data_IF_087278958422
#
_entry.id   IF_087278958422
#
_cell.length_a   1.000
_cell.length_b   1.000
_cell.length_c   1.000
_cell.angle_alpha   90.00
_cell.angle_beta   90.00
_cell.angle_gamma   90.00
#
_symmetry.space_group_name_H-M   'P 1'
#
loop_
_entity.id
_entity.type
_entity.pdbx_description
1 polymer ?
#
# COMPACT_ATOMS: atom_id res chain seq x y z
N UNK A 1 -22.30 -16.46 -17.11
CA UNK A 1 -21.17 -16.24 -15.55
C UNK A 1 -20.95 -15.18 -15.41
N UNK A 2 -20.90 -14.73 -13.96
CA UNK A 2 -20.53 -13.10 -13.91
C UNK A 2 -18.98 -13.05 -13.57
N UNK A 3 -18.48 -11.94 -14.30
CA UNK A 3 -17.04 -11.69 -13.90
C UNK A 3 -16.70 -10.22 -13.60
N UNK A 4 -15.74 -10.05 -12.90
CA UNK A 4 -15.20 -8.92 -12.15
C UNK A 4 -14.02 -8.21 -12.73
N UNK A 5 -13.34 -7.52 -12.64
CA UNK A 5 -11.96 -6.50 -12.80
C UNK A 5 -11.82 -6.05 -11.41
N UNK A 6 -10.63 -6.35 -10.90
CA UNK A 6 -9.84 -5.35 -9.82
C UNK A 6 -9.08 -4.61 -10.69
N UNK A 7 -8.74 -3.46 -11.00
CA UNK A 7 -7.88 -2.23 -11.05
C UNK A 7 -7.00 -1.76 -9.92
N UNK A 8 -5.53 -1.82 -10.16
CA UNK A 8 -4.84 -1.31 -9.26
C UNK A 8 -3.94 -0.05 -10.09
N UNK A 9 -4.20 1.04 -9.89
CA UNK A 9 -3.45 1.82 -10.78
C UNK A 9 -2.24 2.43 -9.85
N UNK A 10 -1.17 2.38 -10.40
CA UNK A 10 0.37 2.93 -9.80
C UNK A 10 0.41 4.04 -10.94
N UNK A 11 1.83 4.41 -10.54
CA UNK A 11 2.13 6.06 -11.07
C UNK A 11 2.69 5.28 -12.00
N UNK A 12 3.29 3.96 -12.19
CA UNK A 12 4.16 3.67 -13.58
C UNK A 12 3.27 2.50 -14.14
N UNK A 13 2.81 1.77 -13.59
CA UNK A 13 2.02 0.55 -14.09
C UNK A 13 1.12 0.36 -13.33
N UNK A 14 -0.25 0.05 -14.44
CA UNK A 14 -1.70 -0.41 -14.13
C UNK A 14 -1.99 -2.24 -13.75
N UNK A 15 -1.89 -2.52 -12.68
CA UNK A 15 -2.49 -3.77 -12.99
C UNK A 15 -3.93 -4.41 -12.91
N UNK A 16 -4.48 -5.10 -13.54
CA UNK A 16 -5.57 -5.46 -13.82
C UNK A 16 -5.89 -6.97 -13.87
N UNK A 17 -6.56 -7.30 -12.93
CA UNK A 17 -7.28 -8.99 -12.47
C UNK A 17 -8.55 -9.14 -13.17
N UNK A 18 -8.68 -9.87 -13.51
CA UNK A 18 -10.31 -10.64 -14.45
C UNK A 18 -10.55 -11.73 -13.08
N UNK A 19 -11.86 -11.78 -12.65
CA UNK A 19 -12.16 -12.92 -11.43
C UNK A 19 -13.49 -12.88 -12.08
N UNK A 20 -13.76 -14.84 -11.49
CA UNK A 20 -14.93 -14.74 -11.38
C UNK A 20 -15.66 -14.54 -10.37
N UNK A 21 -17.25 -14.98 -10.63
CA UNK A 21 -18.02 -14.60 -8.76
C UNK A 21 -17.49 -15.34 -7.89
N UNK A 22 -17.10 -16.58 -8.19
CA UNK A 22 -16.22 -17.69 -7.72
C UNK A 22 -15.23 -17.55 -6.55
N UNK A 23 -14.41 -15.97 -6.92
CA UNK A 23 -13.39 -15.94 -6.53
C UNK A 23 -12.11 -15.69 -7.14
N UNK A 24 -12.11 -16.87 -8.51
CA UNK A 24 -10.68 -17.17 -9.39
C UNK A 24 -10.42 -16.22 -10.12
N UNK A 25 -9.27 -16.05 -9.60
CA UNK A 25 -8.12 -14.94 -10.86
C UNK A 25 -8.03 -15.90 -11.72
N UNK A 26 -9.09 -15.64 -12.89
CA UNK A 26 -8.33 -16.33 -14.52
C UNK A 26 -7.38 -16.23 -15.30
N UNK A 27 -7.17 -14.18 -15.12
CA UNK A 27 -5.86 -13.55 -15.67
C UNK A 27 -6.01 -12.83 -15.30
N UNK A 28 -4.61 -12.25 -15.24
CA UNK A 28 -3.93 -10.80 -14.71
C UNK A 28 -3.00 -10.30 -15.84
N UNK A 29 -3.30 -8.60 -16.10
CA UNK A 29 -2.17 -8.05 -17.28
C UNK A 29 -2.03 -6.74 -16.07
N UNK A 30 -0.65 -6.47 -16.86
CA UNK A 30 0.14 -5.28 -16.63
C UNK A 30 0.26 -4.42 -17.44
N UNK A 31 -0.14 -3.12 -18.01
CA UNK A 31 0.40 -1.66 -18.57
C UNK A 31 1.08 -0.63 -18.14
N UNK A 32 1.61 0.04 -18.54
CA UNK A 32 2.03 1.22 -18.51
C UNK A 32 0.98 1.88 -18.45
N UNK A 33 1.50 2.48 -16.89
CA UNK A 33 0.19 4.18 -17.02
C UNK A 33 0.64 5.52 -17.76
N UNK A 34 0.08 6.22 -18.55
CA UNK A 34 0.05 6.87 -19.14
C UNK A 34 -0.43 8.43 -18.19
N UNK A 35 -0.61 9.50 -19.01
CA UNK A 35 -1.33 10.48 -18.21
C UNK A 35 -2.58 10.29 -18.52
N UNK A 36 -3.12 11.24 -17.27
CA UNK A 36 -4.43 10.93 -17.19
C UNK A 36 -5.79 11.14 -18.29
N UNK A 37 -5.00 11.93 -19.58
CA UNK A 37 -5.76 12.04 -20.74
C UNK A 37 -5.97 10.89 -21.31
N UNK A 38 -4.80 10.20 -21.40
CA UNK A 38 -5.23 8.29 -22.06
C UNK A 38 -5.69 7.32 -21.06
N UNK A 39 -5.62 7.39 -19.65
CA UNK A 39 -5.63 6.78 -18.73
C UNK A 39 -7.16 5.82 -18.72
N UNK A 40 -8.33 6.11 -19.15
CA UNK A 40 -9.76 5.98 -19.28
C UNK A 40 -9.35 4.92 -20.52
N UNK A 41 -9.08 5.67 -22.09
CA UNK A 41 -8.76 4.91 -23.10
C UNK A 41 -8.26 3.58 -22.89
N UNK A 42 -6.96 3.50 -22.05
CA UNK A 42 -5.82 2.57 -21.90
C UNK A 42 -6.56 1.43 -21.17
N UNK A 43 -7.57 2.11 -19.93
CA UNK A 43 -7.97 0.72 -19.20
C UNK A 43 -9.13 0.23 -20.17
N UNK A 44 -9.73 0.56 -20.85
CA UNK A 44 -10.86 0.33 -21.45
C UNK A 44 -10.38 -0.53 -22.78
N UNK A 45 -9.58 -0.20 -23.76
CA UNK A 45 -8.87 -1.37 -25.01
C UNK A 45 -7.90 -2.70 -23.70
N UNK A 46 -7.66 -2.43 -22.49
CA UNK A 46 -6.88 -3.84 -22.41
C UNK A 46 -7.70 -4.69 -21.45
N UNK A 47 -9.33 -4.06 -21.06
CA UNK A 47 -10.64 -4.69 -20.81
C UNK A 47 -11.06 -5.58 -21.61
N UNK A 48 -11.02 -4.94 -22.92
CA UNK A 48 -11.32 -5.56 -24.66
C UNK A 48 -10.57 -7.02 -24.25
N UNK A 49 -9.08 -6.38 -24.74
CA UNK A 49 -8.12 -7.09 -24.78
C UNK A 49 -8.00 -8.57 -24.47
N UNK A 50 -8.51 -8.23 -22.90
CA UNK A 50 -8.53 -9.32 -21.83
C UNK A 50 -9.52 -10.63 -21.89
N UNK A 51 -10.79 -9.65 -21.99
CA UNK A 51 -12.23 -10.86 -22.37
C UNK A 51 -11.65 -11.09 -23.47
N UNK A 52 -11.23 -10.85 -24.76
CA UNK A 52 -11.35 -11.80 -25.95
C UNK A 52 -10.14 -12.39 -25.83
N UNK A 53 -8.87 -12.48 -25.22
CA UNK A 53 -7.87 -12.91 -24.81
C UNK A 53 -8.50 -14.36 -24.28
N UNK A 54 -9.78 -14.22 -23.47
CA UNK A 54 -10.07 -15.12 -22.26
C UNK A 54 -11.60 -15.65 -23.13
N UNK A 55 -11.53 -15.43 -24.13
CA UNK A 55 -13.29 -15.73 -25.06
C UNK A 55 -14.15 -15.62 -24.32
N UNK A 56 -14.56 -14.36 -22.98
CA UNK A 56 -15.68 -13.75 -22.37
C UNK A 56 -16.23 -13.06 -23.25
N UNK A 57 -18.17 -13.07 -23.71
CA UNK A 57 -18.45 -11.83 -23.61
C UNK A 57 -18.31 -10.59 -22.93
N UNK A 58 -18.30 -9.24 -23.03
CA UNK A 58 -17.78 -8.56 -22.35
C UNK A 58 -19.37 -7.91 -21.43
N UNK A 59 -20.36 -8.46 -22.15
CA UNK A 59 -21.61 -8.37 -21.32
C UNK A 59 -21.74 -9.19 -20.10
N UNK A 60 -21.29 -10.23 -19.82
CA UNK A 60 -21.24 -11.04 -18.90
C UNK A 60 -20.39 -10.46 -17.36
N UNK A 61 -19.25 -8.90 -17.97
CA UNK A 61 -19.10 -8.43 -17.01
C UNK A 61 -19.58 -7.04 -15.97
N UNK A 62 -20.19 -7.50 -14.22
CA UNK A 62 -20.91 -7.39 -13.89
C UNK A 62 -20.41 -5.79 -12.83
N UNK A 63 -18.95 -5.54 -12.39
CA UNK A 63 -17.87 -4.99 -12.12
C UNK A 63 -16.95 -4.83 -11.76
N UNK A 64 -16.41 -2.93 -11.74
CA UNK A 64 -15.06 -3.18 -11.91
C UNK A 64 -14.81 -2.17 -10.62
N UNK A 65 -13.49 -2.76 -10.13
CA UNK A 65 -12.82 -1.84 -8.79
C UNK A 65 -12.02 -1.53 -9.28
N UNK A 66 -11.45 0.34 -8.62
CA UNK A 66 -10.06 0.37 -9.10
C UNK A 66 -9.52 1.05 -7.81
N UNK A 67 -8.42 0.66 -7.35
CA UNK A 67 -7.88 1.32 -6.77
C UNK A 67 -6.48 2.63 -7.09
N UNK A 68 -6.87 3.48 -6.32
CA UNK A 68 -6.26 4.87 -7.30
C UNK A 68 -5.26 5.83 -6.12
N UNK A 69 -4.17 5.77 -6.19
CA UNK A 69 -3.28 6.67 -5.79
C UNK A 69 -3.51 8.17 -5.34
N UNK A 70 -3.54 8.92 -4.10
CA UNK A 70 -3.94 10.21 -3.96
C UNK A 70 -5.65 9.80 -2.97
N UNK A 71 -6.13 11.34 -2.62
CA UNK A 71 -7.64 11.42 -2.58
C UNK A 71 -8.54 11.22 -3.53
N UNK A 72 -9.26 10.26 -3.66
CA UNK A 72 -10.66 9.71 -4.10
C UNK A 72 -11.67 9.53 -3.55
N UNK A 73 -13.14 10.13 -3.72
CA UNK A 73 -14.46 10.40 -3.41
C UNK A 73 -15.02 9.31 -3.94
N UNK A 74 -15.61 8.14 -3.22
CA UNK A 74 -15.54 6.50 -4.14
C UNK A 74 -17.14 6.88 -3.92
N UNK A 75 -17.97 7.95 -3.41
CA UNK A 75 -19.69 8.16 -3.36
C UNK A 75 -20.00 8.89 -4.92
N UNK A 76 -18.79 9.48 -5.64
CA UNK A 76 -18.81 10.56 -6.71
C UNK A 76 -18.18 9.86 -7.71
N UNK A 77 -17.14 8.94 -7.56
CA UNK A 77 -16.56 8.32 -8.40
C UNK A 77 -15.26 9.40 -9.19
N UNK A 78 -14.89 10.85 -8.37
CA UNK A 78 -13.96 11.47 -8.64
C UNK A 78 -12.24 10.99 -7.92
N UNK A 79 -11.51 10.80 -9.04
CA UNK A 79 -10.32 11.25 -7.65
C UNK A 79 -10.09 13.09 -7.78
N UNK A 80 -10.25 13.30 -6.36
CA UNK A 80 -9.81 14.82 -6.45
C UNK A 80 -9.03 14.92 -6.59
N UNK A 81 -7.59 14.93 -5.70
CA UNK A 81 -5.91 15.05 -5.68
C UNK A 81 -5.27 13.85 -6.19
N UNK A 82 -4.52 13.43 -7.08
CA UNK A 82 -2.88 12.70 -7.47
C UNK A 82 -2.24 13.20 -7.45
N UNK A 83 -1.21 13.44 -7.09
CA UNK A 83 0.14 14.18 -6.92
C UNK A 83 1.19 13.30 -7.93
N UNK A 84 0.89 11.63 -7.62
CA UNK A 84 1.53 11.30 -8.70
C UNK A 84 1.31 10.68 -10.29
N UNK A 85 0.25 11.20 -10.41
CA UNK A 85 -0.63 10.73 -11.91
C UNK A 85 -0.94 12.45 -12.20
N UNK A 86 -0.95 13.52 -11.40
CA UNK A 86 -1.36 14.98 -11.78
C UNK A 86 -2.49 15.44 -12.00
N UNK A 87 -3.39 14.50 -11.28
CA UNK A 87 -4.61 14.54 -11.45
C UNK A 87 -5.88 15.62 -10.37
N UNK A 88 -6.37 16.68 -11.22
CA UNK A 88 -7.36 17.18 -10.15
C UNK A 88 -8.52 17.17 -10.61
N UNK A 89 -9.43 16.89 -9.48
CA UNK A 89 -11.29 16.74 -9.68
C UNK A 89 -11.51 15.78 -11.20
N UNK A 90 -10.65 14.55 -11.25
CA UNK A 90 -10.82 13.58 -12.27
C UNK A 90 -12.08 12.68 -12.47
N UNK A 91 -13.02 13.03 -13.02
CA UNK A 91 -13.76 12.17 -13.34
C UNK A 91 -13.97 10.84 -14.21
N UNK A 92 -12.83 9.87 -13.42
CA UNK A 92 -12.82 8.53 -14.03
C UNK A 92 -13.85 7.45 -14.03
N UNK A 93 -15.05 7.43 -13.18
CA UNK A 93 -15.65 6.52 -13.32
C UNK A 93 -17.00 7.21 -14.25
N UNK A 94 -17.49 8.61 -13.95
CA UNK A 94 -18.21 8.93 -15.77
C UNK A 94 -17.39 8.56 -16.69
N UNK A 95 -16.26 8.77 -16.91
CA UNK A 95 -15.84 8.69 -18.16
C UNK A 95 -15.62 6.92 -18.74
N UNK A 96 -15.55 6.41 -17.54
CA UNK A 96 -15.61 5.39 -18.23
C UNK A 96 -16.80 4.32 -17.78
N UNK A 97 -17.81 5.07 -17.48
CA UNK A 97 -19.16 4.55 -17.49
C UNK A 97 -19.94 4.76 -19.12
N UNK A 98 -19.05 6.19 -19.81
CA UNK A 98 -19.68 6.56 -21.13
C UNK A 98 -19.04 4.89 -22.45
N UNK A 99 -18.03 4.74 -21.85
CA UNK A 99 -17.50 3.44 -22.38
C UNK A 99 -17.94 2.08 -22.47
N UNK A 100 -18.49 1.64 -20.74
CA UNK A 100 -18.86 0.53 -20.84
C UNK A 100 -20.14 0.09 -19.85
N UNK A 101 -20.81 -0.15 -20.02
CA UNK A 101 -22.26 -0.39 -19.09
C UNK A 101 -21.91 -1.47 -17.84
N UNK A 102 -21.43 -1.44 -16.86
CA UNK A 102 -21.29 -2.19 -15.37
C UNK A 102 -21.22 -1.11 -14.50
N UNK A 103 -21.52 -1.92 -13.45
CA UNK A 103 -20.90 -1.21 -11.67
C UNK A 103 -19.80 -0.99 -11.99
N UNK A 104 -19.38 0.38 -11.20
CA UNK A 104 -17.74 0.49 -11.25
C UNK A 104 -17.64 1.17 -9.96
N UNK A 105 -17.00 0.96 -9.01
CA UNK A 105 -16.32 1.71 -7.57
C UNK A 105 -15.19 1.88 -7.50
N UNK A 106 -14.52 3.04 -6.96
CA UNK A 106 -13.40 3.53 -7.00
C UNK A 106 -12.82 3.88 -5.43
N UNK A 107 -11.67 3.50 -4.72
CA UNK A 107 -10.73 3.81 -3.56
C UNK A 107 -9.79 4.35 -3.40
N UNK A 108 -8.98 4.17 -2.58
CA UNK A 108 -7.27 4.82 -2.28
C UNK A 108 -6.75 3.64 -2.39
N UNK A 109 -5.51 3.66 -3.20
CA UNK A 109 -4.73 2.20 -3.49
C UNK A 109 -4.58 1.03 -2.29
N UNK A 110 -4.24 2.12 -1.39
CA UNK A 110 -4.01 1.31 0.37
C UNK A 110 -4.86 1.08 1.00
N UNK A 111 -6.24 1.87 1.03
CA UNK A 111 -7.25 1.58 1.49
C UNK A 111 -8.09 -0.07 0.40
N UNK A 112 -7.84 0.10 -1.16
CA UNK A 112 -8.02 -0.90 -1.39
C UNK A 112 -7.40 -2.31 -1.29
N UNK A 113 -5.96 -2.03 -1.11
CA UNK A 113 -4.95 -2.99 -1.00
C UNK A 113 -4.98 -3.75 1.04
N UNK A 114 -5.60 -3.14 1.60
CA UNK A 114 -6.38 -3.53 3.23
C UNK A 114 -7.25 -4.15 2.85
N UNK A 115 -8.56 -3.74 1.67
CA UNK A 115 -9.26 -4.70 1.32
C UNK A 115 -8.95 -6.21 1.12
N UNK A 116 -8.34 -6.30 -0.04
CA UNK A 116 -7.69 -7.37 -0.16
C UNK A 116 -6.99 -8.15 0.96
N UNK A 117 -5.91 -8.10 1.72
CA UNK A 117 -5.75 -8.25 2.49
C UNK A 117 -6.84 -9.03 3.37
N UNK A 118 -8.16 -8.43 4.10
CA UNK A 118 -8.83 -8.80 4.43
C UNK A 118 -9.60 -9.63 4.52
N UNK A 119 -9.91 -9.63 2.70
CA UNK A 119 -10.83 -10.65 2.37
C UNK A 119 -10.51 -12.01 1.82
N UNK A 120 -9.35 -12.03 1.53
CA UNK A 120 -8.60 -12.66 0.72
C UNK A 120 -7.03 -13.39 1.07
N UNK A 121 -6.26 -12.04 2.14
CA UNK A 121 -5.03 -12.83 2.80
C UNK A 121 -4.90 -12.69 4.38
N UNK A 122 -4.47 -12.30 4.82
CA UNK A 122 -3.56 -12.61 6.56
C UNK A 122 -4.88 -11.67 7.08
N UNK A 123 -5.40 -10.92 6.95
CA UNK A 123 -7.11 -10.24 7.62
C UNK A 123 -8.07 -11.22 7.12
N UNK A 124 -8.29 -12.41 6.37
CA UNK A 124 -9.54 -13.05 6.21
C UNK A 124 -10.22 -13.04 7.71
N UNK A 125 -9.40 -13.86 8.71
CA UNK A 125 -9.97 -14.35 9.96
C UNK A 125 -10.12 -13.39 11.12
N UNK A 126 -9.48 -12.34 10.51
CA UNK A 126 -9.96 -11.04 11.67
C UNK A 126 -10.75 -9.77 11.26
N UNK A 127 -11.58 -9.10 12.21
CA UNK A 127 -12.31 -7.94 11.97
C UNK A 127 -12.35 -6.76 12.45
N UNK A 128 -10.35 -6.27 13.01
CA UNK A 128 -10.16 -5.13 12.94
C UNK A 128 -8.93 -5.01 12.69
N UNK A 129 -8.35 -4.46 11.47
CA UNK A 129 -7.05 -4.62 11.08
C UNK A 129 -6.53 -2.99 10.51
N UNK A 130 -5.93 -3.24 10.54
CA UNK A 130 -4.65 -2.02 9.80
C UNK A 130 -3.53 -2.57 9.32
N UNK A 131 -3.88 -1.79 7.82
CA UNK A 131 -2.42 -2.19 6.54
C UNK A 131 -1.85 -1.63 6.56
N UNK A 132 -0.86 -1.15 6.37
CA UNK A 132 0.90 -0.01 6.15
C UNK A 132 1.18 -0.89 4.88
N UNK A 133 1.14 0.03 3.98
CA UNK A 133 2.22 -0.39 2.70
C UNK A 133 3.67 0.44 3.33
N UNK A 134 4.95 -0.13 3.07
CA UNK A 134 5.92 0.37 3.22
C UNK A 134 6.45 -0.18 1.68
N UNK A 135 6.50 1.76 1.00
CA UNK A 135 6.86 1.62 -0.27
C UNK A 135 8.10 2.83 -0.28
N UNK A 136 7.62 3.91 -1.25
CA UNK A 136 8.20 5.34 -2.10
C UNK A 136 7.92 6.09 -0.67
N UNK A 137 6.38 5.36 -0.26
CA UNK A 137 6.01 6.76 1.14
C UNK A 137 5.34 5.42 2.12
N UNK A 138 4.48 5.61 2.67
CA UNK A 138 4.17 5.07 3.80
C UNK A 138 1.93 5.09 3.78
N UNK A 139 1.89 4.39 3.13
CA UNK A 139 0.15 4.37 3.08
C UNK A 139 -0.19 3.63 4.00
N UNK A 140 -1.67 3.66 4.00
CA UNK A 140 -2.52 2.56 4.70
C UNK A 140 -3.72 2.33 4.90
N UNK A 141 -4.49 1.61 5.23
CA UNK A 141 -6.23 1.15 5.23
C UNK A 141 -6.49 0.63 7.07
N UNK A 142 -7.49 1.02 6.61
CA UNK A 142 -7.84 0.52 8.43
C UNK A 142 -9.41 -0.47 8.09
N UNK A 143 -9.38 -0.92 8.91
CA UNK A 143 -10.63 -1.96 9.00
C UNK A 143 -11.11 -2.06 10.35
N UNK A 144 -12.31 -1.30 10.86
CA UNK A 144 -12.71 -1.52 12.16
C UNK A 144 -14.23 -2.17 12.10
N UNK A 145 -14.41 -3.64 12.56
CA UNK A 145 -15.81 -4.33 12.70
C UNK A 145 -16.39 -4.24 11.24
N UNK A 146 -15.44 -4.74 10.55
CA UNK A 146 -15.18 -5.67 9.23
C UNK A 146 -15.86 -4.46 7.77
N UNK A 147 -14.91 -2.96 8.84
CA UNK A 147 -15.79 -1.95 7.49
C UNK A 147 -14.38 -0.84 7.24
N UNK A 148 -14.30 -0.82 6.13
CA UNK A 148 -13.08 0.38 5.96
C UNK A 148 -13.30 1.46 6.37
N UNK A 149 -12.44 2.66 6.80
CA UNK A 149 -12.16 3.30 7.44
C UNK A 149 -12.26 4.31 6.35
N UNK A 150 -12.85 5.09 5.75
CA UNK A 150 -12.71 6.18 4.35
C UNK A 150 -12.54 7.41 5.17
N UNK A 151 -13.43 7.70 5.98
CA UNK A 151 -13.86 8.92 6.06
C UNK A 151 -14.43 9.94 5.47
N UNK A 152 -14.44 11.20 5.69
CA UNK A 152 -15.41 12.01 4.84
C UNK A 152 -14.34 12.14 3.75
N UNK A 153 -15.53 11.92 2.59
CA UNK A 153 -15.18 12.12 1.11
C UNK A 153 -14.05 11.13 0.96
N UNK A 154 -13.55 10.26 1.70
CA UNK A 154 -12.56 9.22 1.07
C UNK A 154 -11.34 9.86 1.46
N UNK A 155 -10.80 11.05 2.52
CA UNK A 155 -10.20 11.09 3.07
C UNK A 155 -9.71 11.09 3.90
N UNK A 156 -9.91 10.15 5.06
CA UNK A 156 -9.43 9.01 5.91
C UNK A 156 -8.35 8.50 6.25
N UNK A 157 -7.53 7.99 6.77
CA UNK A 157 -6.79 7.06 7.21
C UNK A 157 -5.37 7.40 6.41
N UNK A 158 -4.94 8.41 6.32
CA UNK A 158 -3.73 8.84 5.70
C UNK A 158 -2.43 9.09 7.30
N UNK A 159 -2.48 7.43 7.08
CA UNK A 159 -1.88 7.02 8.64
C UNK A 159 0.19 7.78 8.44
N UNK A 160 0.07 7.39 7.25
CA UNK A 160 1.49 8.45 6.67
C UNK A 160 2.26 9.85 7.14
N UNK A 161 1.15 9.69 7.11
CA UNK A 161 1.05 11.95 7.71
C UNK A 161 0.65 12.18 9.24
N UNK A 162 0.74 11.17 9.75
CA UNK A 162 0.91 11.31 11.06
C UNK A 162 1.87 11.74 12.02
N UNK A 163 2.08 12.70 12.71
CA UNK A 163 3.39 13.22 13.15
C UNK A 163 3.98 11.95 14.52
N UNK A 164 4.92 11.74 14.11
CA UNK A 164 6.05 10.91 15.33
C UNK A 164 7.18 11.35 15.77
N UNK A 165 7.13 12.92 14.65
CA UNK A 165 8.47 13.72 15.68
C UNK A 165 8.45 15.00 15.39
N UNK A 166 8.08 15.37 16.80
CA UNK A 166 7.92 17.35 16.68
C UNK A 166 9.19 17.98 15.88
N UNK A 167 8.72 19.08 15.33
CA UNK A 167 9.65 19.43 14.32
C UNK A 167 10.93 18.73 13.34
N UNK A 168 10.35 17.52 12.96
CA UNK A 168 11.40 16.41 12.12
C UNK A 168 11.44 17.03 10.89
N UNK A 169 11.89 16.18 10.11
CA UNK A 169 12.08 16.47 8.50
C UNK A 169 10.74 16.61 7.95
N UNK A 170 10.67 17.58 6.88
CA UNK A 170 10.23 18.26 6.21
C UNK A 170 9.08 17.43 5.04
N UNK A 171 7.69 16.83 5.17
CA UNK A 171 7.23 16.17 4.61
C UNK A 171 6.26 16.45 3.03
N UNK A 172 6.56 16.36 2.14
CA UNK A 172 5.61 16.07 0.92
C UNK A 172 4.62 16.91 0.96
N UNK A 173 3.84 16.81 2.12
CA UNK A 173 2.40 17.04 2.39
C UNK A 173 2.50 18.50 3.60
N UNK A 174 3.90 19.50 3.40
CA UNK A 174 3.89 20.56 4.09
C UNK A 174 4.04 20.91 5.67
N UNK A 175 3.44 19.33 6.07
CA UNK A 175 4.24 18.89 7.51
C UNK A 175 5.42 18.61 8.07
N UNK A 176 5.58 19.15 9.28
CA UNK A 176 7.08 18.67 9.54
C UNK A 176 6.83 17.02 10.87
N UNK A 177 7.68 15.78 10.82
CA UNK A 177 8.08 14.90 11.15
C UNK A 177 6.82 14.01 11.00
N UNK A 178 6.10 13.76 9.43
CA UNK A 178 5.36 12.85 9.21
C UNK A 178 5.81 11.26 9.08
N UNK A 179 5.03 10.37 9.76
CA UNK A 179 5.83 8.86 9.52
C UNK A 179 6.37 8.38 8.59
N UNK A 180 5.51 8.68 7.48
CA UNK A 180 6.49 8.49 6.09
C UNK A 180 7.80 9.26 5.67
N UNK A 181 7.67 10.36 6.84
CA UNK A 181 9.35 10.49 6.31
C UNK A 181 10.31 9.99 7.17
N UNK A 182 10.31 9.42 8.24
CA UNK A 182 10.94 8.12 8.80
C UNK A 182 11.07 6.75 8.05
N UNK A 183 9.91 5.82 8.21
CA UNK A 183 9.10 4.65 7.68
C UNK A 183 9.30 4.18 6.41
N UNK A 184 8.91 5.01 5.38
CA UNK A 184 8.83 5.20 4.28
C UNK A 184 10.58 3.97 3.43
N UNK A 185 10.34 3.24 2.13
CA UNK A 185 12.39 3.02 2.08
C UNK A 185 12.75 4.11 1.07
N UNK A 186 11.92 4.98 0.80
CA UNK A 186 13.30 6.80 0.88
C UNK A 186 13.47 6.98 1.74
N UNK A 187 13.07 6.98 2.99
CA UNK A 187 13.49 8.14 4.41
C UNK A 187 15.12 6.36 4.65
N UNK A 188 14.42 5.61 4.53
CA UNK A 188 15.74 4.71 4.58
C UNK A 188 16.88 4.75 4.14
N UNK A 189 16.34 4.58 2.20
CA UNK A 189 17.56 4.83 1.82
C UNK A 189 18.42 5.91 1.87
N UNK A 190 17.24 7.34 2.41
CA UNK A 190 18.19 8.40 2.71
C UNK A 190 18.91 9.24 3.87
N UNK A 191 18.95 8.43 5.02
CA UNK A 191 19.79 8.06 5.79
C UNK A 191 20.66 7.59 5.80
N UNK A 192 20.74 6.03 5.02
CA UNK A 192 21.33 5.27 4.55
C UNK A 192 22.96 5.90 3.67
N UNK A 193 22.29 6.92 2.82
CA UNK A 193 23.00 7.61 2.02
C UNK A 193 24.08 8.98 2.69
N UNK A 194 23.22 9.14 3.62
CA UNK A 194 24.15 10.25 4.64
C UNK A 194 25.14 9.41 5.72
N UNK A 195 24.73 8.43 6.09
CA UNK A 195 25.91 7.63 6.86
C UNK A 195 26.59 7.16 6.27
N UNK A 196 26.50 6.72 4.75
CA UNK A 196 27.14 6.15 4.35
C UNK A 196 28.27 7.17 3.65
N UNK A 197 28.07 8.40 3.50
CA UNK A 197 29.21 9.79 3.09
C UNK A 197 29.63 9.78 4.16
N UNK A 198 29.27 9.85 5.37
CA UNK A 198 29.81 10.34 6.66
C UNK A 198 30.52 9.13 7.39
N UNK A 199 30.97 7.98 6.79
CA UNK A 199 31.47 6.72 7.26
C UNK A 199 32.30 6.03 5.83
N UNK A 200 33.63 6.76 5.39
CA UNK A 200 34.58 6.25 4.42
C UNK A 200 34.84 4.64 4.22
N UNK A 201 34.46 4.00 5.64
CA UNK A 201 35.15 2.59 5.73
C UNK A 201 33.59 1.79 6.13
N UNK A 202 32.41 1.92 5.78
CA UNK A 202 31.61 1.18 5.42
C UNK A 202 31.58 0.40 3.87
N UNK A 203 31.02 -0.80 4.25
CA UNK A 203 30.69 -1.95 3.18
C UNK A 203 29.79 -1.10 2.44
N UNK A 204 28.84 -0.46 2.83
CA UNK A 204 28.00 0.40 1.48
C UNK A 204 28.90 1.02 0.32
N UNK A 205 29.83 1.84 0.75
CA UNK A 205 31.09 2.25 -0.75
C UNK A 205 31.26 0.64 -1.28
N UNK A 206 31.62 0.24 -0.57
CA UNK A 206 32.16 -1.51 -1.53
C UNK A 206 31.04 -1.98 -2.58
N UNK A 207 30.17 -2.48 -1.72
CA UNK A 207 28.47 -2.82 -2.17
C UNK A 207 27.84 -1.68 -3.52
N UNK A 208 27.78 -0.57 -3.09
CA UNK A 208 27.00 0.33 -3.57
C UNK A 208 27.61 1.33 -4.72
N UNK A 209 29.40 1.28 -4.59
CA UNK A 209 29.89 2.07 -5.35
C UNK A 209 30.16 3.82 -4.90
N UNK A 210 28.59 3.80 -4.81
CA UNK A 210 28.06 5.81 -4.77
C UNK A 210 27.05 5.41 -3.85
N UNK A 211 26.51 6.60 -3.57
CA UNK A 211 25.49 6.77 -2.61
C UNK A 211 24.45 7.01 -3.48
N UNK A 212 24.37 7.52 -5.23
CA UNK A 212 23.46 7.71 -5.66
C UNK A 212 22.61 6.19 -6.19
N UNK A 213 23.68 5.28 -6.02
CA UNK A 213 23.31 3.77 -6.29
C UNK A 213 22.48 3.47 -4.90
N UNK A 214 23.09 3.84 -4.34
CA UNK A 214 22.47 2.78 -2.87
C UNK A 214 20.53 3.17 -2.85
N UNK A 215 20.59 1.65 -2.94
CA UNK A 215 19.06 1.29 -3.12
C UNK A 215 18.85 -0.04 -2.07
N UNK A 216 17.68 -0.13 -1.84
CA UNK A 216 17.09 -0.76 -0.94
C UNK A 216 17.77 -2.16 -0.76
N UNK A 217 18.32 -2.88 -1.89
CA UNK A 217 18.76 -4.42 -2.28
C UNK A 217 20.19 -4.37 -1.49
N UNK A 218 20.82 -2.93 -1.99
CA UNK A 218 22.61 -2.72 -1.77
C UNK A 218 22.74 -2.37 0.02
N UNK A 219 21.73 -1.98 0.60
CA UNK A 219 21.38 -1.91 1.76
C UNK A 219 21.49 -2.58 2.20
N UNK A 220 20.30 -3.77 2.62
CA UNK A 220 20.04 -5.14 2.64
C UNK A 220 21.36 -6.03 2.89
N UNK A 221 21.79 -5.97 1.75
CA UNK A 221 22.89 -6.63 1.39
C UNK A 221 24.38 -6.24 2.34
N UNK A 222 24.66 -5.05 2.57
CA UNK A 222 25.42 -4.64 3.74
C UNK A 222 24.90 -4.96 5.31
N UNK A 223 23.77 -5.29 5.51
CA UNK A 223 23.12 -5.26 6.75
C UNK A 223 23.82 -6.78 7.17
N UNK A 224 23.13 -7.99 6.43
CA UNK A 224 23.41 -9.20 6.06
C UNK A 224 24.71 -9.56 6.22
N UNK A 225 25.53 -8.42 5.66
CA UNK A 225 27.42 -8.57 6.01
C UNK A 225 27.68 -7.74 7.00
N UNK A 226 26.67 -7.71 7.94
CA UNK A 226 27.02 -6.82 9.28
C UNK A 226 27.77 -5.81 8.85
N UNK A 227 27.36 -4.85 8.19
CA UNK A 227 28.28 -3.59 8.44
C UNK A 227 27.31 -2.58 9.45
N UNK A 228 28.66 -1.98 10.28
CA UNK A 228 28.10 -1.64 11.56
C UNK A 228 26.98 0.15 11.10
N UNK A 229 27.48 0.71 10.10
CA UNK A 229 26.69 1.71 9.73
C UNK A 229 25.15 1.66 9.09
N UNK A 230 25.31 0.07 8.08
CA UNK A 230 24.12 -0.48 7.98
C UNK A 230 22.66 -0.71 9.24
N UNK A 231 23.84 -1.05 10.17
CA UNK A 231 22.96 -1.79 11.50
C UNK A 231 22.59 -0.97 12.38
N UNK A 232 23.36 0.22 12.56
CA UNK A 232 23.03 1.58 13.16
C UNK A 232 21.93 1.90 12.53
N UNK A 233 21.40 2.41 11.18
CA UNK A 233 20.81 3.01 10.45
C UNK A 233 19.27 2.18 10.66
N UNK A 234 19.33 0.50 10.73
CA UNK A 234 18.07 -0.04 10.46
C UNK A 234 17.86 -0.38 11.75
N UNK A 235 18.85 -0.29 13.27
CA UNK A 235 17.80 0.10 14.28
C UNK A 235 17.43 0.77 14.61
N UNK A 236 17.38 2.51 13.98
CA UNK A 236 16.93 3.40 13.83
C UNK A 236 15.74 3.09 12.88
N UNK A 237 15.90 2.86 12.13
CA UNK A 237 14.42 2.51 11.11
C UNK A 237 13.47 1.83 11.80
N UNK A 238 13.65 0.96 12.65
CA UNK A 238 12.95 -0.06 13.49
C UNK A 238 12.27 0.73 14.52
N UNK A 239 13.09 1.58 15.39
CA UNK A 239 12.46 2.62 16.45
C UNK A 239 11.33 3.43 15.68
N UNK A 240 11.59 4.15 15.10
CA UNK A 240 10.97 4.88 13.69
C UNK A 240 9.47 4.39 13.08
N UNK A 241 9.41 3.25 12.79
CA UNK A 241 8.41 2.36 12.13
C UNK A 241 7.50 1.79 13.97
N UNK A 242 8.43 1.30 14.94
CA UNK A 242 7.51 0.97 16.14
C UNK A 242 7.15 1.93 16.64
N UNK A 243 6.74 3.36 16.53
CA UNK A 243 6.68 4.40 17.25
C UNK A 243 5.16 4.37 16.23
N UNK A 244 5.48 4.55 14.89
CA UNK A 244 4.50 4.56 14.50
C UNK A 244 2.99 3.66 14.29
N UNK A 245 3.42 2.09 14.17
CA UNK A 245 3.16 1.15 14.69
C UNK A 245 1.93 1.28 16.05
N UNK A 246 3.15 1.38 16.96
CA UNK A 246 2.62 1.69 18.36
C UNK A 246 1.40 2.51 18.40
N UNK A 247 1.57 4.12 18.06
CA UNK A 247 0.75 4.84 17.93
C UNK A 247 -1.28 4.60 16.78
N UNK A 248 -0.89 3.62 16.13
CA UNK A 248 -2.18 3.02 15.19
C UNK A 248 -2.29 1.95 16.41
N UNK A 249 -1.58 0.89 16.91
CA UNK A 249 -2.33 0.12 17.90
C UNK A 249 -2.69 0.70 19.27
N UNK A 250 -2.32 1.85 19.38
CA UNK A 250 -2.68 2.45 20.87
C UNK A 250 -4.36 3.12 20.51
N UNK A 251 -4.34 3.51 18.74
CA UNK A 251 -5.68 4.19 18.47
C UNK A 251 -7.24 2.98 18.36
N UNK A 252 -6.55 1.95 17.53
CA UNK A 252 -7.50 1.37 16.95
C UNK A 252 -7.08 -0.08 17.54
N UNK A 253 -6.79 -0.57 18.45
CA UNK A 253 -5.96 -2.07 18.71
C UNK A 253 -6.79 -3.01 18.01
N UNK A 254 -6.39 -3.02 16.88
CA UNK A 254 -6.03 -3.99 15.89
C UNK A 254 -6.61 -5.15 16.54
N UNK A 255 -7.36 -6.33 15.69
CA UNK A 255 -6.66 -8.08 15.70
C UNK A 255 -5.00 -8.39 14.94
N UNK A 256 -5.04 -7.14 14.02
CA UNK A 256 -3.69 -7.22 13.49
C UNK A 256 -2.91 -6.06 12.93
N UNK A 257 -1.75 -5.53 12.72
CA UNK A 257 -1.44 -4.87 12.00
C UNK A 257 -0.82 -5.91 10.83
N UNK A 258 -0.85 -5.59 9.60
CA UNK A 258 -0.27 -6.15 8.21
C UNK A 258 0.77 -5.15 7.43
N UNK A 259 1.92 -5.53 7.41
CA UNK A 259 2.79 -4.84 6.67
C UNK A 259 2.88 -5.38 5.57
N UNK A 260 2.73 -4.29 4.21
CA UNK A 260 3.22 -4.97 2.57
C UNK A 260 4.10 -3.48 2.07
N UNK A 261 4.30 -3.77 1.62
CA UNK A 261 5.37 -2.86 0.55
C UNK A 261 7.11 -3.69 0.32
N UNK A 262 7.44 -3.21 -0.51
CA UNK A 262 8.91 -3.85 -0.44
C UNK A 262 10.11 -4.21 0.40
N UNK A 263 9.80 -3.15 1.32
CA UNK A 263 10.23 -3.53 2.91
C UNK A 263 10.00 -4.96 3.63
N UNK A 264 8.72 -5.44 3.42
CA UNK A 264 8.16 -6.05 4.58
C UNK A 264 8.61 -7.23 4.05
N UNK A 265 8.80 -7.76 2.98
CA UNK A 265 9.40 -8.96 2.57
C UNK A 265 10.77 -9.02 2.93
N UNK A 266 11.25 -8.57 3.37
CA UNK A 266 12.41 -8.78 4.40
C UNK A 266 12.05 -9.80 5.28
N UNK A 267 11.05 -10.36 5.89
CA UNK A 267 11.38 -11.05 6.63
C UNK A 267 11.41 -11.31 8.00
N UNK A 268 11.88 -12.13 8.74
CA UNK A 268 12.39 -12.30 10.17
C UNK A 268 13.21 -11.12 10.87
N UNK A 269 14.15 -10.66 9.72
CA UNK A 269 15.02 -9.28 10.07
C UNK A 269 14.26 -7.91 10.36
N UNK A 270 13.39 -8.06 9.67
CA UNK A 270 12.44 -6.62 9.84
C UNK A 270 10.80 -7.28 11.33
N UNK A 271 10.72 -8.25 11.17
CA UNK A 271 9.66 -8.85 11.87
C UNK A 271 9.64 -8.94 13.64
N UNK A 272 11.04 -9.84 13.64
CA UNK A 272 11.34 -10.02 15.06
C UNK A 272 11.28 -8.90 15.61
N UNK A 273 12.66 -8.00 15.31
CA UNK A 273 12.82 -6.43 16.43
C UNK A 273 11.55 -5.60 16.26
N UNK A 274 10.95 -5.56 15.65
CA UNK A 274 9.78 -4.49 15.37
C UNK A 274 8.46 -5.14 16.45
N UNK A 275 7.89 -6.62 16.14
CA UNK A 275 7.04 -7.29 17.11
C UNK A 275 7.83 -7.22 18.65
N UNK A 276 8.72 -7.28 18.86
CA UNK A 276 9.62 -6.88 20.44
C UNK A 276 9.40 -5.76 20.90
N UNK A 277 9.56 -4.63 20.16
CA UNK A 277 9.35 -3.13 20.28
C UNK A 277 7.76 -2.86 20.67
N UNK A 278 6.48 -3.58 20.05
CA UNK A 278 5.33 -2.85 19.68
C UNK A 278 4.70 -3.84 21.06
N UNK A 279 5.30 -5.49 21.57
CA UNK A 279 4.96 -5.71 23.24
C UNK A 279 5.26 -4.76 24.14
N UNK A 280 6.41 -4.15 24.01
CA UNK A 280 6.84 -3.32 24.99
C UNK A 280 5.98 -2.35 25.22
N UNK A 281 5.98 -1.39 23.78
CA UNK A 281 5.55 0.14 23.69
C UNK A 281 3.58 0.27 23.93
N UNK A 282 3.28 -0.82 23.44
CA UNK A 282 1.91 -0.84 22.95
C UNK A 282 1.06 -0.55 24.76
N UNK A 283 0.36 0.35 25.01
CA UNK A 283 -0.12 0.55 26.32
C UNK A 283 -1.08 -0.76 26.68
N UNK A 284 -0.37 -1.20 28.13
CA UNK A 284 -0.86 -2.28 28.25
C UNK A 284 -0.63 -3.70 27.74
N UNK A 285 0.28 -4.09 27.12
CA UNK A 285 0.42 -5.22 26.01
C UNK A 285 0.62 -6.26 26.74
N UNK A 286 1.33 -5.98 27.90
CA UNK A 286 1.68 -7.66 28.72
C UNK A 286 0.37 -7.97 29.43
N UNK A 287 -0.71 -7.12 29.47
CA UNK A 287 -1.84 -7.69 30.01
C UNK A 287 -3.23 -7.69 29.21
N UNK A 288 -3.44 -7.93 27.89
CA UNK A 288 -3.85 -7.56 27.09
C UNK A 288 -3.83 -8.58 25.78
N UNK A 289 -4.62 -8.81 24.98
CA UNK A 289 -4.32 -9.58 23.78
C UNK A 289 -3.53 -8.89 22.80
N UNK A 290 -3.21 -10.03 22.51
CA UNK A 290 -1.40 -9.80 21.30
C UNK A 290 -2.13 -8.60 20.16
N UNK A 291 -1.18 -8.37 19.58
CA UNK A 291 -1.80 -7.65 18.12
C UNK A 291 -1.20 -8.29 17.67
N UNK A 292 -1.36 -9.03 16.39
CA UNK A 292 -0.34 -9.65 15.72
C UNK A 292 0.16 -8.65 14.45
N UNK A 293 1.04 -9.33 14.48
CA UNK A 293 2.05 -8.52 13.61
C UNK A 293 2.70 -9.49 12.26
N UNK A 294 1.63 -8.53 11.29
CA UNK A 294 1.75 -10.20 10.23
C UNK A 294 2.43 -9.22 8.39
N UNK A 295 3.07 -10.14 8.19
CA UNK A 295 3.41 -9.84 6.22
C UNK A 295 2.44 -10.31 5.47
N UNK A 296 2.14 -8.93 4.50
CA UNK A 296 0.92 -9.33 3.81
C UNK A 296 1.24 -10.64 2.32
N UNK A 297 0.12 -11.49 2.66
CA UNK A 297 -0.38 -12.27 2.20
C UNK A 297 0.09 -12.36 0.18
N UNK A 298 -0.76 -11.45 -0.06
CA UNK A 298 -1.44 -11.02 -1.65
C UNK A 298 -0.01 -10.52 -1.99
N UNK A 299 0.68 -9.82 -0.94
CA UNK A 299 1.83 -9.06 -1.51
C UNK A 299 1.90 -7.97 -2.79
N UNK A 300 1.81 -7.45 -4.32
CA UNK A 300 2.27 -7.14 -4.89
C UNK A 300 0.32 -7.25 -5.53
N UNK A 301 -0.23 -8.43 -5.42
CA UNK A 301 -1.52 -8.59 -5.97
C UNK A 301 -2.83 -8.05 -4.98
N UNK A 302 -2.70 -7.79 -3.45
CA UNK A 302 -3.42 -7.52 -2.81
C UNK A 302 -4.35 -5.88 -3.70
N UNK A 303 -3.86 -5.39 -4.10
CA UNK A 303 -4.41 -4.01 -4.83
C UNK A 303 -5.45 -4.61 -5.84
N UNK A 304 -5.15 -5.57 -6.49
CA UNK A 304 -6.29 -6.48 -6.97
C UNK A 304 -7.26 -6.77 -6.97
N UNK A 305 -6.85 -7.56 -5.70
CA UNK A 305 -8.32 -8.34 -4.91
C UNK A 305 -9.00 -7.32 -4.06
N UNK A 306 -8.63 -6.69 -3.29
CA UNK A 306 -9.08 -5.28 -3.29
C UNK A 306 -10.30 -4.95 -3.79
N UNK A 307 -9.68 -4.76 -5.04
CA UNK A 307 -10.47 -3.60 -6.31
C UNK A 307 -11.70 -4.73 -6.70
N UNK A 308 -11.41 -5.68 -6.49
CA UNK A 308 -12.46 -7.06 -6.54
C UNK A 308 -13.33 -7.08 -5.50
N UNK A 309 -13.21 -7.26 -3.98
CA UNK A 309 -13.64 -7.52 -3.34
C UNK A 309 -14.92 -5.77 -3.11
N UNK A 310 -14.19 -4.64 -3.03
CA UNK A 310 -14.83 -3.70 -3.59
C UNK A 310 -16.36 -3.61 -4.68
N UNK A 311 -15.80 -4.31 -5.68
CA UNK A 311 -16.95 -4.43 -6.68
C UNK A 311 -17.74 -5.83 -6.57
N UNK A 312 -17.73 -6.44 -6.15
CA UNK A 312 -18.08 -8.19 -6.37
C UNK A 312 -19.65 -8.26 -5.03
N UNK A 313 -19.72 -6.57 -4.43
CA UNK A 313 -20.86 -6.40 -3.47
C UNK A 313 -19.99 -7.47 -1.92
N UNK A 314 -19.25 -8.03 -1.71
CA UNK A 314 -18.91 -8.96 -0.93
C UNK A 314 -19.32 -8.09 0.93
N UNK A 315 -20.01 -8.74 1.17
CA UNK A 315 -20.40 -8.42 2.70
C UNK A 315 -19.55 -9.48 3.58
N UNK A 316 -18.76 -9.46 4.72
CA UNK A 316 -18.55 -10.70 5.48
C UNK A 316 -19.17 -10.31 6.26
#
# INVERSE_FOLDING_TARGET
MNYYLGLDVGGTAIKMGLFKETDELIDKLNFPTRTVEYLVDDIYQNIINLFNKNSINIDDLKGIGIGFPGHVDGETGIVVYSNNLVAHNFDIVGKLKEKINTYIRISNDANVAALGEFHFGKGKDFQNIVFVTLGTGVGGGIIVDGKMLEGKNGAGAEIGHMVISTNGHLCSCGRRGCFETYASATALIRNARVAMINNPTSLLWEIAESPEKLGGFTFFEALERKDKVATIIFEQYIEDLADGLTNLANIFRPDALILGGGISYRGDVLMEPLQQRLEKMIYGGQWNARVELMISELKNDAGIYGAYAMCSKRKK
#
